data_IF_549131959916
#
_entry.id   IF_549131959916
#
_cell.length_a   1.000
_cell.length_b   1.000
_cell.length_c   1.000
_cell.angle_alpha   90.00
_cell.angle_beta   90.00
_cell.angle_gamma   90.00
#
_symmetry.space_group_name_H-M   'P 1'
#
loop_
_entity.id
_entity.type
_entity.pdbx_description
1 polymer ?
#
# COMPACT_ATOMS: atom_id res chain seq x y z
N UNK A 1 -46.91 32.92 -25.25
CA UNK A 1 -44.85 32.73 -24.93
C UNK A 1 -45.12 32.36 -23.51
N UNK A 2 -45.21 31.25 -23.12
CA UNK A 2 -44.44 30.39 -22.27
C UNK A 2 -43.50 30.29 -22.18
N UNK A 3 -42.77 30.75 -21.07
CA UNK A 3 -41.11 30.41 -20.91
C UNK A 3 -40.61 29.05 -20.34
N UNK A 4 -40.19 28.09 -20.30
CA UNK A 4 -39.86 26.92 -19.83
C UNK A 4 -38.97 26.74 -19.02
N UNK A 5 -39.20 26.69 -17.76
CA UNK A 5 -38.34 26.66 -16.44
C UNK A 5 -37.67 25.60 -16.37
N UNK A 6 -36.57 25.40 -17.31
CA UNK A 6 -35.79 24.24 -17.20
C UNK A 6 -35.07 23.79 -15.30
N UNK A 7 -35.87 23.10 -14.76
CA UNK A 7 -34.96 22.55 -13.59
C UNK A 7 -33.64 22.23 -13.46
N UNK A 8 -33.22 22.95 -13.19
CA UNK A 8 -31.31 22.63 -12.52
C UNK A 8 -31.63 21.43 -11.37
N UNK A 9 -31.00 20.15 -12.17
CA UNK A 9 -31.15 19.60 -10.71
C UNK A 9 -29.93 19.66 -10.51
N UNK A 10 -29.70 19.68 -8.76
CA UNK A 10 -28.81 19.57 -7.83
C UNK A 10 -28.11 18.73 -7.69
N UNK A 11 -26.61 18.67 -8.00
CA UNK A 11 -25.94 17.56 -7.73
C UNK A 11 -25.86 16.97 -6.71
N UNK A 12 -26.28 15.12 -7.07
CA UNK A 12 -26.61 14.43 -6.19
C UNK A 12 -25.50 14.31 -4.77
N UNK A 13 -26.06 14.56 -3.58
CA UNK A 13 -25.05 14.70 -2.46
C UNK A 13 -24.29 13.28 -2.45
N UNK A 14 -23.02 13.23 -2.71
CA UNK A 14 -22.49 11.75 -2.47
C UNK A 14 -22.74 11.36 -1.53
N UNK A 15 -23.69 9.76 -2.04
CA UNK A 15 -24.01 8.40 -0.67
C UNK A 15 -23.02 8.51 0.08
N UNK A 16 -23.32 8.55 1.75
CA UNK A 16 -22.63 8.28 2.89
C UNK A 16 -21.65 6.88 2.68
N UNK A 17 -20.91 7.09 2.41
CA UNK A 17 -19.70 5.65 2.88
C UNK A 17 -19.91 4.86 3.71
N UNK A 18 -19.98 3.53 3.35
CA UNK A 18 -20.38 2.64 4.31
C UNK A 18 -19.76 2.46 5.84
N UNK A 19 -19.95 2.34 6.76
CA UNK A 19 -19.02 2.29 8.34
C UNK A 19 -19.06 0.96 8.49
N UNK A 20 -19.17 0.07 7.54
CA UNK A 20 -18.32 -1.62 7.65
C UNK A 20 -16.89 -1.22 8.08
N UNK A 21 -16.31 -2.08 9.14
CA UNK A 21 -15.54 -1.76 9.98
C UNK A 21 -13.73 -2.25 8.82
N UNK A 22 -13.31 -1.37 8.98
CA UNK A 22 -12.04 -1.54 7.85
C UNK A 22 -10.87 -2.85 8.90
N UNK A 23 -10.55 -3.67 8.19
CA UNK A 23 -9.88 -4.61 8.47
C UNK A 23 -8.39 -3.91 8.93
N UNK A 24 -7.71 -2.99 7.90
CA UNK A 24 -6.68 -2.37 8.04
C UNK A 24 -6.26 -1.44 9.46
N UNK A 25 -7.66 -0.04 9.35
CA UNK A 25 -7.77 0.48 10.41
C UNK A 25 -8.10 -0.30 11.96
N UNK A 26 -8.18 -1.45 11.81
CA UNK A 26 -8.59 -1.75 13.45
C UNK A 26 -7.05 -2.76 13.60
N UNK A 27 -6.29 -3.21 12.45
CA UNK A 27 -4.90 -3.19 12.91
C UNK A 27 -3.88 -2.07 13.60
N UNK A 28 -4.67 -1.07 12.65
CA UNK A 28 -3.78 0.47 13.21
C UNK A 28 -4.03 0.52 14.96
N UNK A 29 -5.15 0.50 15.13
CA UNK A 29 -5.65 0.76 16.27
C UNK A 29 -5.17 0.42 17.02
N UNK A 30 -4.68 -1.26 17.00
CA UNK A 30 -4.67 -2.21 17.93
C UNK A 30 -3.44 -1.95 18.24
N UNK A 31 -2.11 -2.04 17.00
CA UNK A 31 -0.59 -1.51 17.27
C UNK A 31 -0.68 0.19 17.58
N UNK A 32 -1.57 0.93 17.65
CA UNK A 32 -1.61 2.17 18.43
C UNK A 32 -1.82 1.94 19.86
N UNK A 33 -2.53 1.37 20.30
CA UNK A 33 -2.88 1.12 21.66
C UNK A 33 -1.57 0.48 22.18
N UNK A 34 -1.02 -0.98 21.61
CA UNK A 34 0.41 -1.13 21.55
C UNK A 34 1.75 -0.54 22.08
N UNK A 35 1.17 1.24 21.52
CA UNK A 35 2.31 2.15 21.72
C UNK A 35 3.23 1.88 20.07
N UNK A 36 2.78 1.60 19.87
CA UNK A 36 3.85 1.11 18.23
C UNK A 36 2.84 1.62 17.02
N UNK A 37 4.00 1.97 15.81
CA UNK A 37 3.48 1.84 14.45
C UNK A 37 3.43 0.97 13.95
N UNK A 38 2.17 0.71 12.77
CA UNK A 38 2.15 -0.57 12.16
C UNK A 38 3.69 -0.98 11.43
N UNK A 39 4.14 -1.61 10.76
CA UNK A 39 5.14 -2.33 9.92
C UNK A 39 4.82 -3.20 8.64
N UNK A 40 4.65 -1.89 7.55
CA UNK A 40 3.39 -2.41 6.46
C UNK A 40 5.08 -3.05 5.07
N UNK A 41 4.92 -3.98 4.77
CA UNK A 41 5.66 -4.47 3.95
C UNK A 41 5.32 -4.13 2.79
N UNK A 42 6.15 -4.05 1.68
CA UNK A 42 5.67 -4.26 0.11
C UNK A 42 6.61 -5.64 -0.69
N UNK A 43 6.12 -6.20 -1.01
CA UNK A 43 6.79 -7.36 -1.89
C UNK A 43 5.80 -7.99 -3.28
N UNK A 44 6.58 -7.66 -4.63
CA UNK A 44 5.77 -7.87 -5.57
C UNK A 44 5.44 -9.44 -5.57
N UNK A 45 4.13 -9.85 -6.18
CA UNK A 45 4.03 -11.46 -6.55
C UNK A 45 4.74 -11.69 -7.95
N UNK A 46 5.53 -13.04 -7.78
CA UNK A 46 5.45 -13.69 -9.00
C UNK A 46 7.23 -13.31 -8.50
N UNK A 47 7.43 -12.86 -8.18
CA UNK A 47 9.05 -12.50 -8.11
C UNK A 47 9.99 -12.83 -6.72
N UNK A 48 11.26 -13.75 -7.27
CA UNK A 48 11.49 -13.57 -8.55
C UNK A 48 11.11 -15.07 -9.35
N UNK A 49 10.18 -15.36 -8.56
CA UNK A 49 8.87 -16.86 -8.78
C UNK A 49 8.27 -16.61 -7.94
N UNK A 50 6.79 -17.04 -8.58
CA UNK A 50 5.73 -17.46 -7.41
C UNK A 50 6.38 -17.95 -6.07
N UNK A 51 6.69 -19.17 -6.19
CA UNK A 51 6.73 -19.72 -5.26
C UNK A 51 7.70 -19.16 -4.23
N UNK A 52 8.99 -18.56 -4.58
CA UNK A 52 9.42 -18.07 -3.99
C UNK A 52 9.25 -16.26 -3.29
N UNK A 53 8.25 -15.71 -4.25
CA UNK A 53 7.65 -14.71 -3.69
C UNK A 53 6.06 -14.84 -2.74
N UNK A 54 5.83 -16.26 -2.38
CA UNK A 54 4.77 -16.51 -1.29
C UNK A 54 5.70 -16.87 -0.02
N UNK A 55 6.65 -17.41 -0.42
CA UNK A 55 8.14 -17.78 0.78
C UNK A 55 8.22 -16.61 1.41
N UNK A 56 8.39 -15.63 0.38
CA UNK A 56 9.20 -14.27 0.82
C UNK A 56 7.98 -13.59 1.69
N UNK A 57 6.68 -13.39 1.23
CA UNK A 57 5.35 -12.65 2.08
C UNK A 57 5.25 -13.56 3.66
N UNK A 58 5.59 -14.73 3.51
CA UNK A 58 5.38 -15.37 4.75
C UNK A 58 6.61 -15.16 5.77
N UNK A 59 7.92 -15.29 5.24
CA UNK A 59 8.87 -14.49 6.17
C UNK A 59 8.99 -13.28 6.62
N UNK A 60 8.52 -12.05 5.85
CA UNK A 60 7.73 -11.27 6.21
C UNK A 60 7.33 -11.04 7.55
N UNK A 61 6.34 -11.71 7.39
CA UNK A 61 5.39 -12.03 8.15
C UNK A 61 5.72 -12.47 9.65
N UNK A 62 6.34 -13.49 9.41
CA UNK A 62 7.20 -13.65 10.67
C UNK A 62 8.19 -13.12 11.24
N UNK A 63 8.71 -12.13 10.79
CA UNK A 63 9.55 -11.29 10.95
C UNK A 63 9.40 -10.04 11.47
N UNK A 64 8.01 -9.77 11.89
CA UNK A 64 7.23 -8.74 12.00
C UNK A 64 6.65 -7.67 11.30
N UNK A 65 6.15 -8.18 10.20
CA UNK A 65 5.37 -7.10 8.97
C UNK A 65 4.22 -7.67 10.03
N UNK A 66 3.30 -6.75 9.81
CA UNK A 66 2.14 -6.54 10.08
C UNK A 66 0.81 -6.57 9.17
N UNK A 67 0.98 -5.68 7.79
CA UNK A 67 0.09 -5.53 7.06
C UNK A 67 1.49 -5.91 5.55
N UNK A 68 0.96 -6.58 4.42
CA UNK A 68 1.64 -7.06 3.50
C UNK A 68 1.05 -6.62 2.45
N UNK A 69 1.37 -5.20 1.72
CA UNK A 69 1.11 -4.99 -0.03
C UNK A 69 1.98 -5.56 -0.94
N UNK A 70 0.83 -6.86 -1.48
CA UNK A 70 1.23 -7.00 -2.58
C UNK A 70 1.13 -6.77 -3.87
N UNK A 71 2.53 -6.58 -4.39
CA UNK A 71 2.41 -5.53 -5.58
C UNK A 71 1.95 -6.68 -6.61
N UNK A 72 1.24 -6.46 -7.40
CA UNK A 72 0.73 -6.83 -8.96
C UNK A 72 1.90 -6.58 -9.79
N UNK A 73 2.83 -6.93 -10.73
CA UNK A 73 3.76 -6.64 -11.59
C UNK A 73 2.87 -5.70 -13.01
N UNK A 74 3.53 -5.00 -13.41
CA UNK A 74 2.65 -4.01 -14.45
C UNK A 74 4.15 -3.31 -14.97
N UNK A 75 3.52 -3.54 -16.27
CA UNK A 75 4.43 -3.29 -17.76
C UNK A 75 5.00 -1.81 -17.60
N UNK A 76 4.09 -0.73 -17.29
CA UNK A 76 4.52 0.48 -17.16
C UNK A 76 4.45 1.07 -15.74
N UNK A 77 5.44 0.67 -15.06
CA UNK A 77 5.19 1.19 -13.31
C UNK A 77 5.83 2.40 -13.16
N UNK A 78 5.07 3.38 -13.94
CA UNK A 78 5.72 5.29 -13.92
C UNK A 78 5.84 5.26 -12.61
N UNK A 79 5.38 5.11 -11.25
CA UNK A 79 5.24 5.45 -9.58
C UNK A 79 6.35 4.53 -9.27
N UNK A 80 7.24 3.67 -9.93
CA UNK A 80 7.94 2.66 -9.35
C UNK A 80 9.14 3.41 -9.47
N UNK A 81 9.98 2.48 -8.37
CA UNK A 81 11.47 2.97 -8.52
C UNK A 81 12.60 1.83 -9.15
N UNK A 82 13.06 2.22 -9.93
CA UNK A 82 14.24 0.79 -10.50
C UNK A 82 14.18 -0.33 -10.00
N UNK A 83 14.01 -0.46 -8.75
CA UNK A 83 14.32 -2.44 -7.62
C UNK A 83 13.31 -2.62 -8.32
N UNK A 84 11.48 -1.76 -7.56
CA UNK A 84 10.87 -2.74 -7.73
C UNK A 84 10.29 -2.25 -9.43
N UNK A 85 10.80 -1.95 -10.32
CA UNK A 85 10.70 -1.92 -11.39
C UNK A 85 11.73 -3.09 -12.21
N UNK A 86 12.47 -3.42 -12.05
CA UNK A 86 13.10 -4.64 -12.35
C UNK A 86 13.03 -6.12 -12.02
N UNK A 87 11.68 -5.98 -10.28
CA UNK A 87 11.45 -7.32 -10.01
C UNK A 87 9.73 -7.38 -10.87
N UNK A 88 9.30 -6.29 -10.97
CA UNK A 88 8.01 -6.23 -11.72
C UNK A 88 8.01 -7.18 -12.87
N UNK A 89 9.30 -6.60 -14.02
CA UNK A 89 9.75 -6.68 -15.22
C UNK A 89 10.10 -8.52 -15.02
N UNK A 90 11.20 -8.89 -14.00
CA UNK A 90 10.90 -10.42 -13.86
C UNK A 90 9.85 -11.02 -13.63
N UNK A 91 8.68 -10.47 -13.45
CA UNK A 91 8.00 -11.52 -12.86
C UNK A 91 7.12 -11.47 -13.99
N UNK A 92 6.32 -10.65 -14.73
CA UNK A 92 5.79 -10.87 -16.19
C UNK A 92 6.95 -11.49 -16.94
N UNK A 93 7.61 -11.48 -17.09
CA UNK A 93 8.66 -12.21 -18.21
C UNK A 93 8.50 -13.87 -17.58
N UNK A 94 8.40 -13.84 -16.70
CA UNK A 94 8.02 -15.21 -15.87
C UNK A 94 6.19 -15.60 -16.08
N UNK A 95 5.71 -14.83 -16.83
CA UNK A 95 4.19 -15.08 -17.40
C UNK A 95 3.24 -15.17 -16.15
N UNK A 96 3.92 -14.26 -14.87
CA UNK A 96 2.82 -14.17 -13.87
C UNK A 96 1.18 -13.63 -14.30
N UNK A 97 0.25 -13.71 -13.73
CA UNK A 97 -1.32 -13.98 -13.84
C UNK A 97 -1.80 -13.20 -12.50
N UNK A 98 -2.97 -12.40 -13.43
CA UNK A 98 -3.71 -11.49 -11.91
C UNK A 98 -4.35 -12.07 -10.91
N UNK A 99 -4.99 -13.40 -11.58
CA UNK A 99 -5.39 -14.61 -10.46
C UNK A 99 -4.67 -15.18 -9.67
N UNK A 100 -3.43 -15.06 -9.70
CA UNK A 100 -2.60 -15.87 -8.76
C UNK A 100 -2.38 -14.75 -7.84
N UNK A 101 -2.60 -13.39 -7.66
CA UNK A 101 -2.35 -12.49 -6.30
C UNK A 101 -3.70 -13.40 -5.43
N UNK A 102 -4.97 -14.00 -5.54
CA UNK A 102 -5.50 -14.54 -4.84
C UNK A 102 -4.61 -15.21 -3.58
N UNK A 103 -4.47 -16.52 -3.90
CA UNK A 103 -3.63 -17.03 -3.35
C UNK A 103 -2.43 -16.54 -2.63
N UNK A 104 -1.83 -15.87 -3.01
CA UNK A 104 -1.18 -14.46 -2.31
C UNK A 104 -1.64 -13.98 -0.80
N UNK A 105 -2.50 -13.46 -1.10
CA UNK A 105 -3.55 -12.71 -0.13
C UNK A 105 -4.21 -13.86 1.00
N UNK A 106 -4.23 -15.39 0.69
CA UNK A 106 -4.89 -16.17 1.26
C UNK A 106 -3.58 -16.58 2.12
N UNK A 107 -2.39 -16.96 1.40
CA UNK A 107 -1.13 -17.27 2.19
C UNK A 107 -0.68 -16.21 3.29
N UNK A 108 -0.72 -14.99 3.33
CA UNK A 108 -0.60 -13.94 3.99
C UNK A 108 -1.37 -13.85 4.99
N UNK A 109 -2.56 -14.07 5.11
CA UNK A 109 -3.94 -14.35 5.60
C UNK A 109 -3.68 -15.31 6.69
N UNK A 110 -3.19 -16.51 6.35
CA UNK A 110 -3.10 -17.72 7.16
C UNK A 110 -1.77 -17.77 7.96
N UNK A 111 -0.77 -16.31 7.53
CA UNK A 111 0.31 -16.18 8.32
C UNK A 111 0.14 -15.68 9.28
N UNK A 112 -1.23 -14.85 9.18
CA UNK A 112 -1.36 -13.54 10.17
C UNK A 112 -1.48 -12.47 10.65
N UNK A 113 -0.99 -12.07 8.85
CA UNK A 113 -1.25 -10.87 8.83
C UNK A 113 -2.34 -10.00 8.00
N UNK A 114 -2.60 -8.94 7.74
CA UNK A 114 -3.45 -8.43 6.61
C UNK A 114 -2.61 -8.18 5.60
N UNK A 115 -3.58 -8.71 4.50
CA UNK A 115 -3.10 -8.78 3.09
C UNK A 115 -3.60 -7.09 2.15
N UNK A 116 -3.19 -6.38 1.81
CA UNK A 116 -3.34 -5.48 0.55
C UNK A 116 -3.27 -5.94 -0.48
N UNK A 117 -3.94 -5.73 -1.38
CA UNK A 117 -3.49 -5.52 -3.05
C UNK A 117 -2.57 -4.14 -3.19
N UNK A 118 -1.55 -3.80 -4.09
CA UNK A 118 -1.03 -3.11 -4.29
C UNK A 118 -1.14 -3.00 -5.55
N UNK A 119 -1.85 -2.14 -6.61
CA UNK A 119 -2.08 -2.36 -8.54
C UNK A 119 -2.46 -1.03 -9.23
N UNK A 120 -1.89 -1.29 -10.15
CA UNK A 120 -2.23 0.15 -11.04
C UNK A 120 -3.68 -0.38 -11.51
N UNK A 121 -4.49 0.79 -11.53
CA UNK A 121 -5.92 0.76 -12.23
C UNK A 121 -6.18 0.23 -13.27
N UNK A 122 -5.29 0.60 -14.32
CA UNK A 122 -5.68 -0.31 -15.62
C UNK A 122 -5.54 -1.74 -15.33
N UNK A 123 -5.26 -2.55 -14.46
CA UNK A 123 -5.02 -4.27 -14.00
C UNK A 123 -6.52 -4.52 -13.89
N UNK A 124 -6.50 -3.97 -12.41
CA UNK A 124 -8.12 -3.77 -11.85
C UNK A 124 -9.01 -3.95 -12.78
N UNK A 125 -9.05 -2.79 -14.21
CA UNK A 125 -10.25 -2.55 -14.89
C UNK A 125 -10.47 -3.36 -15.88
N UNK A 126 -9.73 -4.12 -16.55
CA UNK A 126 -8.83 -5.27 -16.95
C UNK A 126 -9.32 -6.23 -16.72
N UNK A 127 -9.63 -6.91 -15.34
CA UNK A 127 -9.78 -7.81 -14.77
C UNK A 127 -11.26 -7.90 -14.40
N UNK A 128 -11.88 -7.01 -14.14
CA UNK A 128 -13.12 -6.10 -13.41
C UNK A 128 -13.28 -5.62 -12.49
N UNK A 129 -13.83 -4.69 -12.02
CA UNK A 129 -13.74 -3.93 -10.52
C UNK A 129 -14.32 -4.77 -9.80
N UNK A 130 -15.77 -5.45 -10.48
CA UNK A 130 -16.83 -6.31 -9.59
C UNK A 130 -16.33 -7.57 -8.70
N UNK A 131 -15.64 -8.01 -10.41
CA UNK A 131 -14.76 -10.05 -10.00
C UNK A 131 -13.78 -9.38 -9.11
N UNK A 132 -12.65 -8.68 -8.97
CA UNK A 132 -11.48 -7.74 -8.37
C UNK A 132 -12.22 -8.03 -7.12
N UNK A 133 -13.53 -7.28 -6.72
CA UNK A 133 -13.41 -7.17 -5.45
C UNK A 133 -13.99 -8.14 -4.59
N UNK A 134 -14.54 -9.13 -5.17
CA UNK A 134 -15.39 -10.49 -5.24
C UNK A 134 -14.46 -11.38 -4.81
N UNK A 135 -13.73 -11.79 -5.45
CA UNK A 135 -12.44 -12.42 -5.13
C UNK A 135 -11.68 -12.38 -4.21
N UNK A 136 -11.47 -10.72 -3.82
CA UNK A 136 -10.38 -10.41 -2.82
C UNK A 136 -11.13 -10.43 -1.75
N UNK A 137 -12.00 -10.23 -1.18
CA UNK A 137 -12.86 -10.71 -0.14
C UNK A 137 -12.68 -12.52 -0.14
N UNK A 138 -13.44 -12.93 -0.80
CA UNK A 138 -13.20 -14.62 -0.67
C UNK A 138 -12.07 -14.73 -0.64
N UNK A 139 -10.51 -14.80 -0.67
CA UNK A 139 -9.81 -14.78 -0.12
C UNK A 139 -9.11 -13.94 0.87
N UNK A 140 -9.73 -13.37 1.50
CA UNK A 140 -10.10 -12.98 2.57
C UNK A 140 -8.99 -11.69 2.49
N UNK A 141 -8.87 -10.85 1.77
CA UNK A 141 -7.74 -9.87 1.52
C UNK A 141 -8.22 -8.54 2.16
N UNK A 142 -7.79 -7.26 2.44
CA UNK A 142 -8.08 -6.37 2.99
C UNK A 142 -8.80 -5.49 2.14
N UNK A 143 -8.05 -5.21 1.22
CA UNK A 143 -8.35 -4.05 -0.39
C UNK A 143 -7.33 -4.04 -0.85
N UNK A 144 -7.36 -2.21 -1.76
CA UNK A 144 -6.30 -1.96 -2.47
C UNK A 144 -5.51 -0.76 -2.30
N UNK A 145 -4.53 -1.11 -2.48
CA UNK A 145 -4.00 0.68 -2.79
C UNK A 145 -3.91 0.78 -4.21
N UNK A 146 -4.08 1.66 -4.57
CA UNK A 146 -4.00 2.28 -5.99
C UNK A 146 -3.35 3.47 -6.19
N UNK A 147 -2.01 3.53 -6.47
CA UNK A 147 -1.06 4.28 -6.81
C UNK A 147 -1.20 5.54 -7.79
N UNK A 148 -2.21 5.56 -9.13
CA UNK A 148 -2.80 6.29 -9.94
C UNK A 148 -4.51 6.39 -10.19
N UNK A 149 -5.27 6.20 -9.26
CA UNK A 149 -6.40 6.09 -9.18
C UNK A 149 -6.72 7.25 -8.45
N UNK A 150 -7.48 8.31 -8.68
CA UNK A 150 -7.51 9.20 -7.50
C UNK A 150 -9.38 9.28 -7.52
N UNK A 151 -9.65 10.06 -6.63
CA UNK A 151 -11.14 10.40 -5.80
C UNK A 151 -11.89 9.73 -6.67
N UNK A 152 -11.86 11.33 -7.72
CA UNK A 152 -12.62 11.87 -8.79
C UNK A 152 -13.14 10.65 -9.27
N UNK A 153 -12.19 9.69 -9.69
CA UNK A 153 -12.40 8.36 -11.11
C UNK A 153 -12.50 7.06 -10.41
N UNK A 154 -13.03 6.60 -9.48
CA UNK A 154 -12.94 5.64 -8.49
C UNK A 154 -14.63 5.44 -7.60
N UNK A 155 -15.20 5.89 -8.54
CA UNK A 155 -16.45 5.51 -7.92
C UNK A 155 -17.21 4.41 -8.22
N UNK A 156 -17.04 3.16 -9.13
CA UNK A 156 -17.19 1.73 -9.22
C UNK A 156 -16.31 1.09 -7.70
N UNK A 157 -15.13 1.43 -7.92
CA UNK A 157 -14.10 0.95 -6.55
C UNK A 157 -14.62 1.47 -5.55
N UNK A 158 -15.29 2.41 -5.13
CA UNK A 158 -16.07 2.91 -4.29
C UNK A 158 -16.93 1.86 -4.03
N UNK A 159 -18.03 2.08 -4.15
CA UNK A 159 -19.30 1.21 -4.73
C UNK A 159 -19.05 -0.58 -4.22
N UNK A 160 -18.04 -1.59 -4.75
CA UNK A 160 -17.70 -2.48 -4.68
C UNK A 160 -16.78 -2.91 -3.26
N UNK A 161 -16.03 -1.71 -3.15
CA UNK A 161 -15.11 -2.06 -2.27
C UNK A 161 -16.56 -1.52 -0.84
N UNK A 162 -17.64 -0.94 -0.53
CA UNK A 162 -18.30 -0.55 0.36
C UNK A 162 -19.22 -1.70 0.53
N UNK A 163 -19.45 -3.03 -0.72
CA UNK A 163 -20.26 -3.69 -0.81
C UNK A 163 -19.53 -5.34 -0.08
N UNK A 164 -18.37 -5.17 -0.41
CA UNK A 164 -17.54 -6.50 0.01
C UNK A 164 -16.45 -5.53 1.67
N UNK A 165 -16.93 -4.91 2.07
CA UNK A 165 -16.35 -4.34 3.37
C UNK A 165 -14.74 -4.10 2.92
N UNK A 166 -13.92 -3.84 2.02
CA UNK A 166 -12.91 -3.91 1.32
C UNK A 166 -12.17 -2.29 1.89
N UNK A 167 -10.88 -2.14 2.19
CA UNK A 167 -10.22 -0.80 2.42
C UNK A 167 -10.03 -0.34 0.97
N UNK A 168 -9.66 1.02 1.24
CA UNK A 168 -9.18 1.71 0.14
C UNK A 168 -8.66 2.92 0.22
N UNK A 169 -7.05 2.35 -0.17
CA UNK A 169 -5.91 3.07 0.25
C UNK A 169 -5.46 4.20 -0.82
N UNK A 170 -5.18 5.32 -0.79
CA UNK A 170 -5.03 6.64 -1.71
C UNK A 170 -3.82 6.89 -1.46
N UNK A 171 -2.82 7.70 -2.36
CA UNK A 171 -1.96 8.09 -2.48
C UNK A 171 -2.32 9.86 -1.92
N UNK A 172 -1.53 10.06 -1.79
CA UNK A 172 -1.12 11.97 -1.33
C UNK A 172 0.34 12.44 -1.49
N UNK A 173 0.58 13.60 -1.68
CA UNK A 173 2.18 14.06 -1.89
C UNK A 173 2.06 15.40 -1.28
N UNK A 174 3.36 15.82 -0.91
CA UNK A 174 3.69 17.48 -0.83
C UNK A 174 2.96 18.35 -1.21
N UNK A 175 2.31 18.15 -2.43
CA UNK A 175 1.96 18.98 -3.59
C UNK A 175 0.44 18.98 -3.67
N UNK A 176 0.10 17.76 -3.04
CA UNK A 176 -1.22 17.85 -2.64
C UNK A 176 -2.05 18.93 -2.31
N UNK A 177 -3.31 20.07 -2.69
CA UNK A 177 -3.92 20.88 -2.15
C UNK A 177 -4.80 20.19 -1.07
N UNK A 178 -5.11 21.41 -0.47
CA UNK A 178 -5.80 20.97 1.51
C UNK A 178 -7.04 20.20 0.67
N UNK A 179 -7.97 20.43 -0.30
CA UNK A 179 -8.88 20.43 -0.55
C UNK A 179 -8.97 19.15 -1.42
N UNK A 180 -7.85 18.85 -2.30
CA UNK A 180 -7.40 17.28 -2.28
C UNK A 180 -6.88 16.76 -0.85
N UNK A 181 -6.55 16.48 0.07
CA UNK A 181 -6.44 15.95 1.12
C UNK A 181 -7.42 15.33 1.55
N UNK A 182 -8.47 16.72 1.77
CA UNK A 182 -9.72 16.19 2.77
C UNK A 182 -10.52 15.34 2.12
N UNK A 183 -10.63 14.92 0.13
CA UNK A 183 -11.45 14.64 -0.76
C UNK A 183 -10.91 13.31 0.04
N UNK A 184 -9.56 13.24 -0.24
CA UNK A 184 -8.99 12.14 0.22
C UNK A 184 -8.89 11.63 1.22
N UNK A 185 -8.92 11.75 1.87
CA UNK A 185 -9.15 12.17 3.91
C UNK A 185 -10.87 11.05 4.07
N UNK A 186 -11.45 12.07 3.32
CA UNK A 186 -13.30 11.03 3.29
C UNK A 186 -12.94 10.11 2.51
N UNK A 187 -12.89 9.89 1.43
CA UNK A 187 -12.68 8.45 0.53
C UNK A 187 -12.12 7.61 0.73
N UNK A 188 -10.90 7.65 1.61
CA UNK A 188 -9.94 6.33 2.34
C UNK A 188 -10.86 5.81 3.29
N UNK A 189 -10.24 4.27 3.09
CA UNK A 189 -10.38 3.12 4.27
C UNK A 189 -9.45 2.54 4.30
N UNK A 190 -8.75 2.22 5.90
CA UNK A 190 -7.97 1.82 6.25
C UNK A 190 -7.03 2.63 6.49
N UNK A 191 -6.16 3.25 5.71
CA UNK A 191 -5.06 4.82 5.76
C UNK A 191 -4.90 5.65 4.65
N UNK A 192 -4.29 6.90 4.52
CA UNK A 192 -3.74 7.42 3.55
C UNK A 192 -2.56 7.41 3.47
N UNK A 193 -2.18 7.07 2.33
CA UNK A 193 -0.70 6.83 1.80
C UNK A 193 0.08 8.06 1.42
N UNK A 194 1.12 8.90 2.17
CA UNK A 194 1.92 9.83 2.33
C UNK A 194 3.15 9.63 1.47
N UNK A 195 3.25 9.31 0.31
CA UNK A 195 4.31 9.81 -0.43
C UNK A 195 5.36 10.93 -0.39
N UNK A 196 6.72 10.56 -0.65
CA UNK A 196 7.74 12.11 -0.20
C UNK A 196 7.93 12.61 -1.39
N UNK A 197 7.54 12.47 -2.64
CA UNK A 197 6.98 13.01 -3.48
C UNK A 197 6.93 11.97 -4.76
N UNK A 198 5.85 12.45 -5.86
CA UNK A 198 5.51 11.67 -6.90
C UNK A 198 7.47 12.16 -8.17
N UNK A 199 7.93 10.75 -7.85
CA UNK A 199 8.93 10.75 -8.97
C UNK A 199 10.22 11.14 -8.60
N UNK A 200 11.45 10.72 -8.35
CA UNK A 200 12.82 10.89 -8.13
C UNK A 200 13.03 11.42 -6.73
N UNK A 201 13.97 9.96 -6.40
CA UNK A 201 14.74 10.00 -5.62
C UNK A 201 15.95 11.46 -5.53
N UNK A 202 16.06 12.13 -4.92
CA UNK A 202 17.07 12.95 -4.57
C UNK A 202 17.23 13.57 -3.88
N UNK A 203 18.21 13.70 -2.86
CA UNK A 203 18.63 14.50 -0.94
C UNK A 203 17.61 14.47 -0.18
N UNK A 204 18.45 13.80 0.68
CA UNK A 204 17.91 12.81 1.80
C UNK A 204 17.64 13.62 3.34
N UNK A 205 18.24 14.70 3.47
CA UNK A 205 17.69 15.56 4.28
C UNK A 205 16.48 16.62 4.78
N UNK A 206 16.30 16.86 3.47
CA UNK A 206 14.90 17.45 3.57
C UNK A 206 13.67 16.60 2.91
N UNK A 207 13.82 15.57 3.55
CA UNK A 207 12.90 14.18 2.73
C UNK A 207 12.00 14.35 4.11
N UNK A 208 12.33 14.25 5.39
CA UNK A 208 11.74 13.84 6.50
C UNK A 208 10.87 15.01 7.31
N UNK A 209 11.55 16.27 7.03
CA UNK A 209 10.43 17.25 7.27
C UNK A 209 8.89 16.95 6.44
N UNK A 210 9.48 17.43 5.31
CA UNK A 210 8.41 17.39 4.19
C UNK A 210 7.24 16.29 4.43
N UNK A 211 7.59 14.92 4.26
CA UNK A 211 6.42 13.71 5.22
C UNK A 211 6.32 14.12 6.47
N UNK A 212 6.62 14.73 7.52
CA UNK A 212 6.16 14.68 8.79
C UNK A 212 4.96 16.29 8.77
N UNK A 213 5.08 17.12 7.95
CA UNK A 213 4.36 18.10 7.65
C UNK A 213 3.01 17.99 6.42
N UNK A 214 3.67 17.02 5.56
CA UNK A 214 2.25 16.04 5.06
C UNK A 214 1.40 15.37 5.83
N UNK A 215 2.07 14.96 6.66
CA UNK A 215 1.16 13.92 7.80
C UNK A 215 0.45 14.59 8.12
N UNK A 216 0.99 15.66 9.28
CA UNK A 216 0.24 16.45 9.95
C UNK A 216 -0.78 17.41 9.05
N UNK A 217 -0.98 18.24 7.74
CA UNK A 217 -1.78 18.26 6.91
C UNK A 217 -2.94 17.10 6.53
N UNK A 218 -2.51 15.87 6.29
CA UNK A 218 -3.50 14.86 6.29
C UNK A 218 -4.44 14.26 7.33
N UNK A 219 -4.13 14.37 8.42
CA UNK A 219 -4.87 14.27 9.69
C UNK A 219 -5.27 15.34 9.81
N UNK A 220 -5.09 17.12 9.65
CA UNK A 220 -6.07 18.16 10.06
C UNK A 220 -7.02 17.97 9.02
N UNK A 221 -7.02 17.47 7.70
CA UNK A 221 -8.08 16.89 6.26
C UNK A 221 -8.84 16.04 7.03
N UNK A 222 -8.74 15.33 7.97
CA UNK A 222 -9.27 14.43 8.64
C UNK A 222 -9.60 12.76 8.62
N UNK A 223 -8.10 12.18 8.05
CA UNK A 223 -8.08 11.19 7.87
C UNK A 223 -7.00 10.88 9.28
N UNK A 224 -8.22 9.20 9.86
CA UNK A 224 -7.60 8.81 11.05
C UNK A 224 -6.16 8.33 11.34
N UNK A 225 -6.14 7.81 10.07
CA UNK A 225 -4.52 6.92 9.98
C UNK A 225 -3.68 7.50 8.63
N UNK A 226 -2.21 7.49 8.98
CA UNK A 226 -1.51 8.24 7.82
C UNK A 226 -0.38 6.94 7.54
N UNK A 227 -0.09 6.43 6.85
CA UNK A 227 0.89 5.68 6.76
C UNK A 227 1.59 6.54 5.79
N UNK A 228 3.21 5.88 5.84
CA UNK A 228 4.37 6.89 5.10
C UNK A 228 5.41 5.97 4.57
N UNK A 229 5.37 6.01 3.42
CA UNK A 229 6.10 5.44 2.26
C UNK A 229 6.52 6.49 1.76
N UNK A 230 8.99 6.34 2.15
CA UNK A 230 9.36 7.34 1.72
C UNK A 230 10.68 6.69 1.50
N UNK A 231 11.03 5.52 0.56
CA UNK A 231 12.31 4.94 0.67
C UNK A 231 13.14 4.46 1.97
N UNK A 232 12.29 3.76 2.69
CA UNK A 232 12.94 3.72 4.18
C UNK A 232 13.17 2.38 4.11
N UNK A 233 14.86 2.48 4.45
CA UNK A 233 16.07 1.38 4.39
C UNK A 233 16.32 1.22 5.22
N UNK A 234 16.82 1.79 6.41
CA UNK A 234 17.78 1.60 7.50
C UNK A 234 16.56 1.96 8.92
N UNK A 235 17.16 1.41 9.91
CA UNK A 235 16.47 1.17 11.24
C UNK A 235 16.06 2.25 11.67
N UNK A 236 17.14 3.17 11.42
CA UNK A 236 17.00 4.60 12.16
C UNK A 236 15.94 5.31 11.15
N UNK A 237 15.92 5.55 9.85
CA UNK A 237 14.63 6.26 9.22
C UNK A 237 13.28 5.27 9.53
N UNK A 238 13.83 4.26 9.60
CA UNK A 238 12.15 3.29 10.27
C UNK A 238 11.26 4.08 11.40
N UNK A 239 12.65 4.01 12.82
CA UNK A 239 11.98 4.09 13.82
C UNK A 239 11.84 5.82 13.56
N UNK A 240 12.57 7.06 12.81
CA UNK A 240 12.05 8.43 12.62
C UNK A 240 10.83 8.73 12.59
N UNK A 241 10.35 7.49 11.00
CA UNK A 241 9.25 7.89 10.63
C UNK A 241 8.12 7.33 11.40
N UNK A 242 8.41 6.22 12.19
CA UNK A 242 7.06 5.96 13.13
C UNK A 242 6.91 6.89 14.12
N UNK A 243 7.86 7.77 14.18
CA UNK A 243 7.23 8.81 15.38
C UNK A 243 6.53 9.74 15.58
N UNK A 244 6.20 9.81 14.05
CA UNK A 244 5.30 10.98 13.15
C UNK A 244 3.91 10.08 12.47
N UNK A 245 3.89 8.96 12.05
CA UNK A 245 3.17 8.37 11.21
C UNK A 245 2.24 6.99 11.71
N UNK A 246 1.21 6.42 11.51
CA UNK A 246 0.57 5.21 11.92
C UNK A 246 0.98 3.71 11.64
N UNK A 247 1.98 3.80 10.19
CA UNK A 247 2.61 2.93 9.72
C UNK A 247 3.93 3.36 9.37
N UNK A 248 4.99 2.27 9.31
CA UNK A 248 5.74 2.74 7.82
C UNK A 248 5.85 1.44 7.15
N UNK A 249 5.93 1.88 5.84
CA UNK A 249 5.90 1.27 4.74
C UNK A 249 7.53 1.17 3.98
N UNK A 250 7.70 -0.69 4.11
CA UNK A 250 8.98 -0.93 3.31
C UNK A 250 8.73 -1.65 2.08
N UNK A 251 9.35 -1.14 1.04
CA UNK A 251 9.22 -1.72 -0.29
C UNK A 251 10.62 -2.23 -0.60
N UNK A 252 11.33 -1.00 -1.56
CA UNK A 252 12.75 -1.26 -2.31
C UNK A 252 13.65 -2.25 -1.50
N UNK A 253 14.28 -1.95 -0.23
CA UNK A 253 14.84 -2.83 0.68
C UNK A 253 14.33 -3.88 0.96
N UNK A 254 13.22 -4.12 0.84
CA UNK A 254 12.70 -5.81 1.25
C UNK A 254 13.19 -6.44 -0.35
N UNK A 255 12.79 -6.11 -1.47
CA UNK A 255 12.88 -6.73 -2.47
C UNK A 255 14.09 -6.32 -3.22
N UNK A 256 15.34 -5.36 -2.70
CA UNK A 256 16.73 -5.49 -2.89
C UNK A 256 17.27 -6.71 -2.14
N UNK A 257 16.99 -7.55 -1.27
CA UNK A 257 17.28 -8.38 -0.49
C UNK A 257 17.57 -9.87 -1.56
N UNK A 258 16.86 -9.95 -2.66
CA UNK A 258 16.20 -10.97 -3.47
C UNK A 258 17.28 -9.99 -5.28
N UNK A 259 17.85 -8.98 -5.28
CA UNK A 259 19.11 -8.55 -6.08
C UNK A 259 20.24 -8.98 -5.73
N UNK A 260 21.18 -9.27 -6.86
CA UNK A 260 22.93 -9.17 -6.76
C UNK A 260 22.68 -7.91 -6.73
N UNK A 261 24.49 -7.64 -7.09
CA UNK A 261 24.69 -6.14 -7.23
C UNK A 261 24.74 -5.25 -8.18
N UNK A 262 24.17 -6.55 -9.26
CA UNK A 262 24.00 -5.93 -11.25
C UNK A 262 22.99 -5.71 -10.64
N UNK A 263 21.46 -6.24 -9.95
CA UNK A 263 20.05 -5.47 -9.72
C UNK A 263 19.29 -6.92 -10.60
N UNK A 264 19.99 -7.97 -10.67
CA UNK A 264 19.35 -9.35 -11.28
C UNK A 264 19.16 -10.30 -9.45
N UNK A 265 18.13 -11.53 -10.32
CA UNK A 265 17.61 -12.36 -9.00
C UNK A 265 18.55 -12.85 -8.85
N UNK A 266 18.85 -12.96 -7.27
CA UNK A 266 20.25 -13.70 -7.12
C UNK A 266 19.59 -15.52 -7.24
N UNK A 267 20.59 -16.18 -7.09
CA UNK A 267 20.40 -17.63 -7.36
C UNK A 267 20.43 -18.35 -6.20
N UNK A 268 20.84 -17.88 -5.09
CA UNK A 268 20.43 -18.63 -4.02
C UNK A 268 19.26 -18.39 -3.21
N UNK A 269 18.25 -19.00 -3.25
CA UNK A 269 16.82 -18.89 -2.18
C UNK A 269 17.50 -18.38 -1.38
N UNK A 270 17.53 -18.95 -0.36
CA UNK A 270 17.70 -19.56 1.07
C UNK A 270 18.85 -18.31 1.36
N UNK A 271 19.58 -17.83 0.54
CA UNK A 271 20.54 -16.47 1.22
C UNK A 271 19.48 -14.91 0.84
N UNK A 272 18.85 -15.50 0.03
CA UNK A 272 17.83 -14.00 -0.25
C UNK A 272 17.04 -14.18 1.09
N UNK A 273 16.26 -15.50 1.32
CA UNK A 273 15.27 -15.37 2.41
C UNK A 273 15.72 -15.28 3.53
N UNK A 274 16.73 -15.58 4.13
CA UNK A 274 17.85 -15.29 5.35
C UNK A 274 18.05 -13.91 5.59
N UNK A 275 18.28 -12.90 4.18
CA UNK A 275 18.84 -11.43 4.18
C UNK A 275 16.98 -10.97 4.99
N UNK A 276 16.14 -10.96 3.77
CA UNK A 276 14.84 -10.62 4.30
C UNK A 276 14.60 -11.19 5.56
N UNK A 277 14.49 -11.86 5.77
CA UNK A 277 14.46 -12.43 7.48
C UNK A 277 14.97 -11.21 8.37
N UNK A 278 16.70 -11.66 8.32
CA UNK A 278 16.84 -10.20 9.08
C UNK A 278 16.81 -8.88 8.87
N UNK A 279 16.69 -8.48 7.44
CA UNK A 279 15.71 -7.11 7.20
C UNK A 279 14.56 -6.34 7.84
N UNK A 280 13.89 -7.57 7.92
CA UNK A 280 12.36 -6.99 8.56
C UNK A 280 12.88 -7.25 10.19
N UNK A 281 13.40 -7.88 10.71
CA UNK A 281 13.52 -8.11 12.31
C UNK A 281 14.23 -6.87 12.37
N UNK A 282 15.04 -6.21 11.90
CA UNK A 282 15.77 -5.05 12.28
C UNK A 282 15.21 -3.48 11.85
N UNK A 283 13.97 -3.83 11.15
CA UNK A 283 13.10 -2.58 10.71
C UNK A 283 12.08 -2.75 11.57
N UNK A 284 11.57 -4.10 12.08
CA UNK A 284 10.66 -4.01 13.12
C UNK A 284 10.99 -3.59 14.28
N UNK A 285 12.24 -3.65 14.60
CA UNK A 285 13.12 -3.62 15.95
C UNK A 285 13.20 -1.68 15.42
N UNK A 286 13.37 -1.62 14.51
CA UNK A 286 13.51 0.15 14.53
C UNK A 286 11.99 1.06 14.97
N UNK A 287 11.19 0.39 14.03
CA UNK A 287 9.65 1.06 14.25
C UNK A 287 9.38 0.24 15.48
N UNK A 288 9.46 -0.75 16.19
CA UNK A 288 9.15 -0.60 17.94
C UNK A 288 9.41 0.41 18.89
N UNK A 289 11.02 0.81 18.47
CA UNK A 289 11.81 1.78 19.68
C UNK A 289 11.03 3.31 19.28
N UNK A 290 9.88 3.34 18.17
CA UNK A 290 9.09 4.76 17.66
C UNK A 290 8.12 4.47 18.72
N UNK A 291 8.28 4.76 19.74
CA UNK A 291 7.30 5.27 21.30
C UNK A 291 6.51 6.85 20.90
N UNK A 292 5.18 6.68 20.78
CA UNK A 292 4.28 7.53 20.56
C UNK A 292 4.41 8.25 22.03
#
# INVERSE_FOLDING_TARGET
MMVNQSKQESPAQPRGFSRAISPVATTLETLRQEGRPAFIGYFPYGFPDVPTSLEAMRVMVQNGVDIVEIGLPYSDPVMDGPVIQAASKCAIDNGVKVEGVFEAVQQVQEAGAKALVMSYWNLIMHHGVANFAERMAEAGGAGLVTPDLIVDESGEWIEQSDRYGLDRVYLVSPDSTDERLQLTARAARGFVYATSRMGVTGERASVSESAEALVARVRQAGAPYVCVGIGVSTVRQASQVGTYSDGVIVGSALVHCFLDDQGRPRRDRRQALDALASTCSDLHWGISQSKK
#
